data_IF_344797998940
#
_entry.id   IF_344797998940
#
_cell.length_a   1.000
_cell.length_b   1.000
_cell.length_c   1.000
_cell.angle_alpha   90.00
_cell.angle_beta   90.00
_cell.angle_gamma   90.00
#
_symmetry.space_group_name_H-M   'P 1'
#
loop_
_entity.id
_entity.type
_entity.pdbx_description
1 polymer ?
#
# COMPACT_ATOMS: atom_id res chain seq x y z
N UNK A 1 17.84 13.32 13.00
CA UNK A 1 17.34 12.68 11.66
C UNK A 1 16.15 13.58 11.76
N UNK A 2 15.99 13.46 9.98
CA UNK A 2 14.85 14.26 9.88
C UNK A 2 13.58 13.48 8.97
N UNK A 3 12.79 14.24 9.70
CA UNK A 3 11.30 13.64 9.70
C UNK A 3 10.98 13.47 8.47
N UNK A 4 9.79 11.98 8.00
CA UNK A 4 9.40 11.91 6.88
C UNK A 4 8.78 13.10 6.35
N UNK A 5 8.02 13.23 7.43
CA UNK A 5 6.97 14.78 6.82
C UNK A 5 7.40 16.23 6.18
N UNK A 6 9.43 16.32 6.03
CA UNK A 6 10.13 17.39 5.88
C UNK A 6 10.50 16.80 4.62
N UNK A 7 11.38 15.47 4.26
CA UNK A 7 10.90 14.88 3.02
C UNK A 7 10.40 14.83 1.98
N UNK A 8 9.30 14.63 2.29
CA UNK A 8 8.27 14.73 1.52
C UNK A 8 7.94 15.91 0.60
N UNK A 9 7.82 17.02 1.82
CA UNK A 9 7.86 18.33 1.37
C UNK A 9 8.95 18.86 0.39
N UNK A 10 10.14 18.04 0.89
CA UNK A 10 11.55 18.76 0.18
C UNK A 10 10.99 17.95 -1.68
N UNK A 11 10.98 16.32 -1.62
CA UNK A 11 10.79 16.24 -2.53
C UNK A 11 10.06 16.79 -3.43
N UNK A 12 8.84 16.90 -3.18
CA UNK A 12 7.56 18.09 -3.97
C UNK A 12 8.57 19.11 -4.88
N UNK A 13 9.23 19.84 -3.69
CA UNK A 13 10.06 20.89 -4.36
C UNK A 13 10.92 20.65 -5.68
N UNK A 14 11.75 19.56 -5.58
CA UNK A 14 12.80 19.13 -6.22
C UNK A 14 12.57 18.73 -7.81
N UNK A 15 10.86 17.81 -7.77
CA UNK A 15 10.40 17.84 -8.80
C UNK A 15 9.95 18.85 -9.78
N UNK A 16 10.23 19.95 -9.23
CA UNK A 16 9.75 21.32 -9.89
C UNK A 16 11.30 22.22 -10.52
N UNK A 17 12.16 21.23 -10.67
CA UNK A 17 13.10 22.21 -11.08
C UNK A 17 13.84 22.18 -12.38
N UNK A 18 13.13 22.29 -13.41
CA UNK A 18 13.48 22.59 -14.30
C UNK A 18 12.58 23.78 -15.28
N UNK A 19 13.18 24.97 -15.04
CA UNK A 19 12.91 25.94 -16.08
C UNK A 19 11.22 26.46 -15.85
N UNK A 20 10.87 27.20 -14.84
CA UNK A 20 10.00 28.45 -14.93
C UNK A 20 10.16 29.11 -13.83
N UNK A 21 10.02 30.39 -14.17
CA UNK A 21 10.70 31.97 -13.14
C UNK A 21 10.00 31.78 -12.23
N UNK A 22 10.03 31.54 -11.33
CA UNK A 22 9.91 31.93 -9.74
C UNK A 22 9.57 33.81 -9.01
N UNK A 23 8.57 34.39 -10.04
CA UNK A 23 7.91 35.17 -9.37
C UNK A 23 6.67 35.46 -9.02
N UNK A 24 6.17 35.61 -7.79
CA UNK A 24 5.30 36.06 -6.78
C UNK A 24 4.41 34.34 -6.24
N UNK A 25 5.36 33.78 -5.35
CA UNK A 25 4.38 32.90 -4.49
C UNK A 25 5.21 33.29 -2.87
N UNK A 26 5.17 34.90 -2.42
CA UNK A 26 5.03 35.30 -1.32
C UNK A 26 3.99 35.78 -0.56
N UNK A 27 2.91 35.29 -0.85
CA UNK A 27 1.36 35.57 0.09
C UNK A 27 0.46 34.68 -0.04
N UNK A 28 0.02 34.34 0.75
CA UNK A 28 -1.39 33.37 0.54
C UNK A 28 -1.18 31.84 1.19
N UNK A 29 -2.02 31.76 2.21
CA UNK A 29 -2.00 30.43 2.91
C UNK A 29 -2.65 28.91 1.79
N UNK A 30 -1.99 27.97 1.49
CA UNK A 30 -2.46 26.83 1.53
C UNK A 30 -3.27 26.50 0.15
N UNK A 31 -2.71 27.20 -0.91
CA UNK A 31 -2.83 26.51 -2.34
C UNK A 31 -1.83 25.77 -2.69
N UNK A 32 -2.06 24.10 -3.04
CA UNK A 32 -1.74 23.39 -3.52
C UNK A 32 -1.69 23.51 -5.15
N UNK A 33 -0.67 23.44 -5.96
CA UNK A 33 -0.81 23.99 -6.80
C UNK A 33 -1.47 22.79 -8.21
N UNK A 34 -2.23 23.89 -8.73
CA UNK A 34 -3.12 23.37 -10.14
C UNK A 34 -2.68 21.75 -10.57
N UNK A 35 -2.16 21.10 -10.31
CA UNK A 35 -1.57 19.93 -11.21
C UNK A 35 -2.46 18.95 -11.12
N UNK A 36 -2.82 18.55 -9.79
CA UNK A 36 -4.10 17.67 -9.51
C UNK A 36 -5.70 18.34 -9.91
N UNK A 37 -5.52 18.53 -11.46
CA UNK A 37 -7.26 18.24 -11.75
C UNK A 37 -7.79 16.89 -11.87
N UNK A 38 -8.44 16.97 -10.64
CA UNK A 38 -9.15 15.56 -10.18
C UNK A 38 -10.81 15.92 -10.83
N UNK A 39 -11.15 15.67 -11.95
CA UNK A 39 -12.05 16.17 -12.83
C UNK A 39 -13.18 15.85 -11.57
N UNK A 40 -13.39 16.94 -11.17
CA UNK A 40 -14.60 17.58 -10.43
C UNK A 40 -15.85 17.14 -11.32
N UNK A 41 -16.30 16.18 -11.37
CA UNK A 41 -17.60 15.90 -12.05
C UNK A 41 -18.99 16.26 -11.48
N UNK A 42 -18.75 15.79 -10.40
CA UNK A 42 -19.67 16.11 -9.46
C UNK A 42 -19.35 17.25 -8.46
N UNK A 43 -20.10 17.49 -7.64
CA UNK A 43 -20.14 18.81 -6.11
C UNK A 43 -19.97 17.49 -4.97
N UNK A 44 -19.51 16.56 -5.32
CA UNK A 44 -19.93 15.60 -4.23
C UNK A 44 -18.15 14.71 -4.25
N UNK A 45 -17.51 15.32 -2.66
CA UNK A 45 -16.49 14.90 -2.61
C UNK A 45 -16.35 13.59 -2.14
N UNK A 46 -15.08 12.54 -3.52
CA UNK A 46 -15.29 11.67 -3.38
C UNK A 46 -15.21 10.77 -1.98
N UNK A 47 -15.09 9.99 -1.86
CA UNK A 47 -15.26 9.08 -0.31
C UNK A 47 -13.83 7.74 -0.82
N UNK A 48 -13.38 7.51 0.15
CA UNK A 48 -12.74 6.12 0.11
C UNK A 48 -13.25 5.04 0.21
N UNK A 49 -13.65 4.02 -0.85
CA UNK A 49 -14.15 2.74 -0.15
C UNK A 49 -13.35 1.20 -0.27
N UNK A 50 -13.15 0.42 0.85
CA UNK A 50 -12.42 -0.46 1.01
C UNK A 50 -13.34 -1.92 0.35
N UNK A 51 -12.86 -2.89 -0.34
CA UNK A 51 -13.38 -4.05 -0.52
C UNK A 51 -11.97 -5.14 -0.27
N UNK A 52 -12.74 -6.08 0.04
CA UNK A 52 -11.62 -7.09 0.09
C UNK A 52 -12.37 -8.51 0.26
N UNK A 53 -11.42 -9.52 -0.58
CA UNK A 53 -11.83 -10.94 -1.11
C UNK A 53 -11.00 -11.80 -0.46
N UNK A 54 -11.37 -12.48 0.25
CA UNK A 54 -10.47 -14.12 0.55
C UNK A 54 -10.27 -15.12 -0.28
N UNK A 55 -9.11 -15.55 -0.81
CA UNK A 55 -8.73 -16.67 -1.58
C UNK A 55 -7.91 -17.34 -0.53
N UNK A 56 -7.42 -18.69 -1.35
CA UNK A 56 -6.32 -19.54 -1.45
C UNK A 56 -5.59 -19.46 -2.74
N UNK A 57 -4.26 -19.16 -2.22
CA UNK A 57 -3.14 -19.09 -3.91
C UNK A 57 -2.45 -19.97 -3.42
N UNK A 58 -2.86 -21.21 -4.63
CA UNK A 58 -2.34 -21.95 -5.21
C UNK A 58 -0.82 -22.02 -5.70
N UNK A 59 0.57 -22.91 -4.90
CA UNK A 59 1.28 -22.70 -5.36
C UNK A 59 1.86 -23.61 -6.37
N UNK A 60 2.74 -23.37 -7.47
CA UNK A 60 3.03 -24.14 -8.65
C UNK A 60 3.75 -24.99 -8.37
N UNK A 61 4.32 -25.10 -7.29
CA UNK A 61 5.24 -26.29 -6.62
C UNK A 61 5.07 -26.27 -5.21
N UNK A 62 5.14 -28.50 -4.60
CA UNK A 62 5.11 -27.85 -3.02
C UNK A 62 6.16 -26.87 -2.06
N UNK A 63 5.34 -26.27 -1.53
CA UNK A 63 6.64 -25.75 -0.49
C UNK A 63 6.92 -26.11 0.46
N UNK A 64 8.46 -26.92 0.54
CA UNK A 64 8.59 -27.36 1.81
C UNK A 64 10.04 -26.54 2.46
N UNK A 65 9.83 -26.78 3.63
CA UNK A 65 10.87 -26.35 4.95
C UNK A 65 10.96 -26.88 5.48
N UNK A 66 12.37 -27.21 6.22
CA UNK A 66 12.67 -28.39 7.71
C UNK A 66 10.99 -29.08 8.68
N UNK A 67 10.45 -27.55 8.69
CA UNK A 67 9.17 -27.97 10.07
C UNK A 67 7.64 -27.97 9.38
N UNK A 68 8.01 -27.97 7.72
CA UNK A 68 6.17 -27.29 6.94
C UNK A 68 6.19 -27.46 5.44
N UNK A 69 5.36 -28.06 5.38
CA UNK A 69 4.95 -28.38 3.92
C UNK A 69 3.66 -27.16 3.78
N UNK A 70 3.50 -27.27 2.09
CA UNK A 70 2.10 -26.41 2.00
C UNK A 70 2.17 -26.74 0.43
N UNK A 71 0.78 -26.13 -0.25
CA UNK A 71 0.59 -25.86 -1.58
C UNK A 71 -0.36 -25.42 -1.75
N UNK A 72 -0.69 -24.61 -0.88
CA UNK A 72 -1.93 -23.08 -0.57
C UNK A 72 -1.51 -22.45 0.10
N UNK A 73 -1.35 -21.26 0.17
CA UNK A 73 -1.72 -20.18 1.34
C UNK A 73 -2.79 -19.46 1.52
N UNK A 74 -3.68 -19.31 2.37
CA UNK A 74 -4.72 -18.13 2.95
C UNK A 74 -4.36 -16.59 2.14
N UNK A 75 -5.43 -16.06 1.51
CA UNK A 75 -4.50 -14.84 1.30
C UNK A 75 -6.23 -13.98 1.23
N UNK A 76 -5.93 -12.82 1.41
CA UNK A 76 -7.38 -11.80 1.40
C UNK A 76 -6.79 -10.36 0.78
N UNK A 77 -6.97 -10.50 -0.94
CA UNK A 77 -6.97 -9.61 -1.96
C UNK A 77 -7.81 -8.17 -1.35
N UNK A 78 -6.93 -7.12 -1.17
CA UNK A 78 -7.45 -5.93 -0.41
C UNK A 78 -7.70 -4.65 -1.77
N UNK A 79 -8.64 -3.81 -1.85
CA UNK A 79 -8.96 -3.25 -2.69
C UNK A 79 -9.44 -1.74 -1.70
N UNK A 80 -8.56 -0.46 -2.38
CA UNK A 80 -9.19 0.29 -1.86
C UNK A 80 -9.42 1.58 -3.24
N UNK A 81 -10.67 1.92 -3.43
CA UNK A 81 -11.09 2.53 -4.71
C UNK A 81 -11.55 4.03 -4.26
N UNK A 82 -10.87 4.85 -4.95
CA UNK A 82 -11.03 6.76 -4.98
C UNK A 82 -10.78 7.39 -6.14
N UNK A 83 -12.34 8.21 -6.42
CA UNK A 83 -12.35 8.99 -7.85
C UNK A 83 -12.35 7.56 -8.63
N UNK A 84 -12.95 6.39 -8.43
CA UNK A 84 -12.64 5.47 -9.88
C UNK A 84 -11.24 4.84 -9.94
N UNK A 85 -10.30 5.18 -9.26
CA UNK A 85 -9.22 4.90 -9.34
C UNK A 85 -8.73 3.34 -8.35
N UNK A 86 -8.26 2.10 -8.72
CA UNK A 86 -8.55 1.40 -7.06
C UNK A 86 -6.64 0.84 -6.90
N UNK A 87 -6.29 1.27 -6.31
CA UNK A 87 -5.22 0.40 -5.38
C UNK A 87 -5.44 -0.83 -4.85
N UNK A 88 -4.32 -1.60 -4.98
CA UNK A 88 -4.43 -3.22 -4.50
C UNK A 88 -3.47 -3.48 -3.72
N UNK A 89 -3.59 -4.47 -2.49
CA UNK A 89 -2.85 -5.25 -1.52
C UNK A 89 -3.53 -6.11 -1.66
N UNK A 90 -2.76 -7.01 -0.23
CA UNK A 90 -2.79 -8.28 0.10
C UNK A 90 -2.23 -8.98 1.11
N UNK A 91 -3.10 -9.48 1.99
CA UNK A 91 -2.78 -10.12 3.47
C UNK A 91 -2.84 -11.24 3.18
N UNK A 92 -1.47 -11.92 2.82
CA UNK A 92 -1.04 -12.73 3.05
C UNK A 92 -0.57 -13.92 5.03
N UNK A 93 -1.03 -14.69 4.88
CA UNK A 93 -1.04 -15.86 5.84
C UNK A 93 -0.47 -17.13 6.04
N UNK A 94 0.68 -17.26 6.00
CA UNK A 94 1.28 -18.47 5.98
C UNK A 94 1.21 -19.34 7.18
N UNK A 95 0.29 -20.82 7.41
CA UNK A 95 0.14 -21.11 8.05
C UNK A 95 1.43 -21.12 9.65
N UNK A 96 2.55 -20.75 9.77
CA UNK A 96 3.61 -21.21 10.20
C UNK A 96 3.94 -19.01 11.09
N UNK A 97 3.19 -18.44 10.47
CA UNK A 97 3.03 -16.97 10.97
C UNK A 97 1.99 -16.82 11.41
N UNK A 98 0.51 -17.35 12.25
CA UNK A 98 -0.44 -16.98 11.99
C UNK A 98 -0.16 -16.22 13.43
N UNK A 99 0.30 -16.25 14.69
CA UNK A 99 0.53 -16.11 15.75
C UNK A 99 1.07 -14.10 15.29
N UNK A 100 1.88 -13.53 14.60
CA UNK A 100 2.16 -13.03 14.27
C UNK A 100 1.23 -11.84 13.26
N UNK A 101 0.77 -12.57 12.35
CA UNK A 101 0.28 -11.71 10.92
C UNK A 101 -1.12 -11.93 11.34
N UNK A 102 -1.77 -12.76 12.05
CA UNK A 102 -3.49 -13.06 12.48
C UNK A 102 -4.02 -14.39 11.60
N UNK A 103 -4.99 -14.51 12.22
CA UNK A 103 -5.86 -15.88 10.93
C UNK A 103 -6.55 -15.23 10.19
N UNK A 104 -7.44 -16.09 9.21
CA UNK A 104 -8.66 -15.79 8.26
C UNK A 104 -9.38 -14.86 9.13
N UNK A 105 -9.88 -15.13 10.37
CA UNK A 105 -10.78 -14.61 11.03
C UNK A 105 -11.08 -13.35 11.31
N UNK A 106 -9.35 -13.35 12.06
CA UNK A 106 -9.27 -12.16 12.59
C UNK A 106 -8.77 -11.03 11.73
N UNK A 107 -8.72 -11.15 10.51
CA UNK A 107 -8.14 -10.72 9.24
C UNK A 107 -9.53 -9.75 8.49
N UNK A 108 -10.14 -10.74 8.42
CA UNK A 108 -11.67 -10.42 8.08
C UNK A 108 -12.19 -9.43 8.64
N UNK A 109 -12.31 -9.59 10.10
CA UNK A 109 -12.91 -8.77 11.17
C UNK A 109 -11.85 -7.85 11.21
N UNK A 110 -10.88 -7.63 11.00
CA UNK A 110 -10.25 -6.28 11.20
C UNK A 110 -10.54 -5.27 10.03
N UNK A 111 -10.25 -6.23 8.46
CA UNK A 111 -11.00 -5.77 7.29
C UNK A 111 -11.99 -5.25 7.40
N UNK A 112 -13.14 -5.73 8.10
CA UNK A 112 -14.63 -4.76 8.00
C UNK A 112 -14.89 -3.81 8.79
N UNK A 113 -13.78 -3.84 10.06
CA UNK A 113 -13.77 -2.70 10.89
C UNK A 113 -13.05 -1.39 10.20
N UNK A 114 -12.36 -1.87 8.97
CA UNK A 114 -11.54 -0.18 8.19
C UNK A 114 -12.30 -0.15 7.22
N UNK A 115 -13.17 -1.61 6.57
CA UNK A 115 -14.28 -0.77 5.81
C UNK A 115 -15.26 -0.24 5.88
N UNK A 116 -15.70 -0.01 7.43
CA UNK A 116 -16.64 1.34 7.94
C UNK A 116 -16.35 2.21 8.03
N UNK A 117 -14.94 2.48 8.22
CA UNK A 117 -13.96 3.85 8.91
C UNK A 117 -13.39 4.27 7.67
N UNK A 118 -12.96 4.06 6.56
CA UNK A 118 -11.96 4.60 5.63
C UNK A 118 -12.73 5.65 4.93
N UNK A 119 -14.00 5.27 4.83
CA UNK A 119 -14.84 6.47 4.27
C UNK A 119 -15.17 7.96 4.69
N UNK A 120 -14.31 8.17 6.40
CA UNK A 120 -13.91 9.16 6.84
C UNK A 120 -13.35 10.39 6.13
N UNK A 121 -12.09 9.57 5.25
CA UNK A 121 -10.93 10.55 5.18
C UNK A 121 -10.87 10.82 3.08
N UNK A 122 -11.00 11.86 3.34
CA UNK A 122 -11.26 12.47 1.76
C UNK A 122 -10.25 12.78 1.12
N UNK A 123 -8.88 12.95 1.75
CA UNK A 123 -7.94 12.84 1.10
C UNK A 123 -7.27 11.47 1.07
N UNK A 124 -6.57 11.05 0.21
CA UNK A 124 -5.91 9.58 0.03
C UNK A 124 -4.63 9.76 0.28
N UNK A 125 -4.08 11.33 0.08
CA UNK A 125 -2.35 11.59 0.33
C UNK A 125 -2.06 11.86 1.65
N UNK A 126 -3.09 11.48 2.32
CA UNK A 126 -2.93 11.68 4.27
C UNK A 126 -2.26 10.43 4.65
N UNK A 127 -1.80 9.78 3.88
CA UNK A 127 -1.40 8.16 4.43
C UNK A 127 -0.93 7.73 5.49
N UNK A 128 -0.06 9.15 6.31
CA UNK A 128 0.67 8.67 7.60
C UNK A 128 -0.62 9.09 8.36
N UNK A 129 -1.43 9.97 8.54
CA UNK A 129 -2.57 9.77 9.46
C UNK A 129 -3.60 8.95 9.47
N UNK A 130 -4.05 8.44 7.87
CA UNK A 130 -4.71 7.14 7.73
C UNK A 130 -3.93 6.05 8.68
N UNK A 131 -2.59 5.58 8.42
CA UNK A 131 -2.35 4.61 8.38
C UNK A 131 -2.22 4.21 9.94
N UNK A 132 -1.71 5.61 10.78
CA UNK A 132 -2.11 5.47 12.00
C UNK A 132 -2.90 5.16 12.54
N UNK A 133 -4.28 6.15 12.22
CA UNK A 133 -5.70 5.84 12.89
C UNK A 133 -5.85 4.19 12.55
N UNK A 134 -5.53 3.59 11.15
CA UNK A 134 -5.34 1.89 11.25
C UNK A 134 -4.26 1.29 11.76
N UNK A 135 -3.56 1.70 12.14
CA UNK A 135 -3.05 0.82 13.16
C UNK A 135 -3.38 0.82 14.67
N UNK A 136 -3.95 2.12 14.92
CA UNK A 136 -4.61 2.11 16.39
C UNK A 136 -6.24 1.08 16.63
N UNK A 137 -6.29 0.66 15.35
CA UNK A 137 -7.98 0.14 15.35
C UNK A 137 -7.73 -1.36 16.02
N UNK A 138 -6.37 -2.20 16.32
CA UNK A 138 -6.33 -3.11 16.91
C UNK A 138 -5.21 -3.13 16.86
N UNK A 139 -4.45 -4.31 18.27
CA UNK A 139 -3.02 -4.06 18.75
C UNK A 139 -2.05 -5.28 17.71
N UNK A 140 -2.95 -6.14 17.06
CA UNK A 140 -2.71 -7.25 16.24
C UNK A 140 -2.85 -7.10 14.70
N UNK A 141 -3.22 -8.30 13.83
CA UNK A 141 -3.53 -7.85 12.33
C UNK A 141 -2.77 -7.50 11.37
N UNK A 142 -1.53 -7.95 11.65
CA UNK A 142 -0.50 -7.52 10.82
C UNK A 142 -0.79 -7.63 9.13
N UNK A 143 -1.02 -8.71 9.20
CA UNK A 143 -1.25 -8.87 7.69
C UNK A 143 -2.40 -8.10 7.02
N UNK A 144 -3.53 -7.88 7.63
CA UNK A 144 -4.44 -6.94 7.31
C UNK A 144 -4.18 -5.53 7.27
N UNK A 145 -3.00 -5.35 8.12
CA UNK A 145 -3.00 -3.62 8.28
C UNK A 145 -2.08 -3.84 6.91
N UNK A 146 -1.15 -4.56 6.79
CA UNK A 146 -0.05 -4.65 5.73
C UNK A 146 -1.14 -4.42 4.57
N UNK A 147 -1.90 -5.26 4.12
CA UNK A 147 -2.79 -4.98 2.58
C UNK A 147 -3.50 -3.53 2.50
N UNK A 148 -3.91 -3.19 3.27
CA UNK A 148 -4.33 -1.92 3.76
C UNK A 148 -3.22 -0.86 3.24
N UNK A 149 -2.12 -0.96 4.10
CA UNK A 149 -1.03 -0.50 3.64
C UNK A 149 -0.44 0.16 2.01
N UNK A 150 -0.41 -1.54 2.03
CA UNK A 150 -0.32 -1.91 0.25
C UNK A 150 -0.92 -0.76 -0.45
N UNK A 151 -2.26 -1.37 -0.31
CA UNK A 151 -3.29 -0.73 -1.22
C UNK A 151 -3.53 0.89 -1.13
N UNK A 152 -3.42 1.62 0.06
CA UNK A 152 -3.58 2.79 0.12
C UNK A 152 -2.10 3.39 -0.56
N UNK A 153 -0.94 2.95 -0.50
CA UNK A 153 0.44 2.91 -1.54
C UNK A 153 0.33 3.07 -3.22
N UNK A 154 -0.49 1.97 -3.30
CA UNK A 154 -0.66 1.94 -4.67
C UNK A 154 -1.49 2.70 -5.74
N UNK A 155 -2.89 3.11 -4.63
CA UNK A 155 -3.39 4.07 -5.39
C UNK A 155 -3.23 5.69 -5.30
N UNK A 156 -2.38 5.71 -4.10
CA UNK A 156 -1.36 7.30 -4.51
C UNK A 156 -0.85 6.59 -5.63
N UNK A 157 0.24 5.86 -5.78
CA UNK A 157 1.32 6.29 -6.81
C UNK A 157 0.51 6.47 -8.04
N UNK A 158 -0.73 5.56 -8.27
CA UNK A 158 -1.95 5.79 -9.68
C UNK A 158 -2.11 7.11 -9.67
N UNK A 159 -2.65 7.87 -8.59
CA UNK A 159 -3.21 8.86 -8.47
C UNK A 159 -2.07 10.12 -8.70
N UNK A 160 -1.09 9.56 -8.70
CA UNK A 160 0.14 10.64 -8.59
C UNK A 160 0.93 10.15 -10.68
N UNK A 161 0.60 9.22 -10.77
CA UNK A 161 1.00 8.37 -12.09
C UNK A 161 2.11 8.54 -12.32
N UNK A 162 3.28 8.27 -10.80
CA UNK A 162 4.27 7.99 -10.80
C UNK A 162 4.88 6.50 -9.64
N UNK A 163 5.90 5.96 -10.03
CA UNK A 163 6.08 4.71 -9.00
C UNK A 163 6.71 4.92 -7.85
N UNK A 164 6.18 4.13 -6.78
CA UNK A 164 6.96 5.00 -5.52
C UNK A 164 8.46 5.03 -5.61
N UNK A 165 9.33 4.62 -6.87
CA UNK A 165 10.91 4.77 -6.53
C UNK A 165 10.92 6.24 -7.04
N UNK A 166 10.55 6.72 -7.63
CA UNK A 166 10.57 8.03 -8.42
C UNK A 166 10.06 9.29 -7.27
N UNK A 167 8.74 8.84 -6.76
CA UNK A 167 8.05 9.64 -5.23
C UNK A 167 9.23 9.47 -3.95
N UNK A 168 9.70 8.74 -4.17
CA UNK A 168 11.01 8.93 -3.11
C UNK A 168 12.42 9.15 -3.62
N UNK A 169 12.18 9.25 -4.90
CA UNK A 169 13.81 10.05 -5.41
C UNK A 169 14.77 9.03 -5.20
N UNK A 170 14.41 7.73 -5.52
CA UNK A 170 15.54 6.38 -5.84
C UNK A 170 15.94 6.04 -6.78
N UNK A 171 17.01 5.23 -7.12
CA UNK A 171 17.51 4.75 -8.09
C UNK A 171 17.28 3.72 -8.57
N UNK A 172 16.47 2.86 -9.27
CA UNK A 172 15.87 1.36 -9.74
C UNK A 172 17.21 0.80 -10.10
N UNK A 173 18.47 1.15 -11.17
CA UNK A 173 19.57 0.25 -11.58
C UNK A 173 20.33 0.06 -10.27
N UNK A 174 19.92 0.83 -9.15
CA UNK A 174 20.88 0.79 -8.10
C UNK A 174 20.04 -0.53 -6.74
N UNK A 175 19.14 -1.10 -7.58
CA UNK A 175 18.28 -2.18 -6.39
C UNK A 175 19.46 -3.16 -6.63
N UNK A 176 19.09 -3.96 -5.55
CA UNK A 176 19.92 -5.36 -5.20
C UNK A 176 19.01 -5.97 -6.37
N UNK A 177 19.95 -7.70 -6.85
CA UNK A 177 19.53 -9.20 -7.39
C UNK A 177 18.45 -8.92 -6.10
N UNK A 178 17.47 -10.10 -6.61
CA UNK A 178 16.18 -10.50 -6.22
C UNK A 178 17.25 -11.93 -5.73
N UNK A 179 16.70 -12.67 -4.63
CA UNK A 179 16.90 -14.25 -4.67
C UNK A 179 15.48 -14.42 -4.69
N UNK A 180 15.74 -15.98 -5.14
CA UNK A 180 14.16 -17.26 -5.02
C UNK A 180 14.93 -18.17 -4.08
N UNK A 181 13.64 -18.09 -3.32
CA UNK A 181 13.85 -19.22 -2.65
C UNK A 181 13.40 -21.16 -2.54
N UNK A 182 14.21 -21.70 -2.72
CA UNK A 182 14.11 -23.02 -3.29
C UNK A 182 14.09 -23.93 -2.32
N UNK A 183 12.55 -24.42 -2.08
CA UNK A 183 12.03 -25.35 -1.10
C UNK A 183 12.82 -26.47 -1.31
N UNK A 184 12.58 -27.64 -0.04
CA UNK A 184 13.26 -28.87 0.29
C UNK A 184 12.56 -29.55 -0.67
N UNK A 185 13.19 -30.39 -2.31
CA UNK A 185 12.73 -31.62 -2.87
C UNK A 185 13.96 -32.23 -3.13
N UNK A 186 13.02 -32.95 -4.16
CA UNK A 186 14.26 -33.74 -5.28
C UNK A 186 15.30 -33.15 -6.10
N UNK A 187 16.51 -33.65 -6.14
CA UNK A 187 17.42 -32.94 -7.06
C UNK A 187 16.83 -32.60 -8.65
N UNK A 188 16.30 -33.71 -8.96
CA UNK A 188 15.20 -33.38 -10.44
C UNK A 188 14.00 -32.34 -10.46
N UNK A 189 13.70 -31.72 -8.92
CA UNK A 189 12.81 -31.01 -9.10
C UNK A 189 13.52 -29.64 -8.79
N UNK A 190 14.68 -29.70 -8.13
CA UNK A 190 14.87 -28.42 -7.88
C UNK A 190 16.26 -28.00 -9.04
N UNK A 191 15.78 -28.64 -9.88
CA UNK A 191 16.90 -27.91 -11.52
C UNK A 191 16.11 -27.57 -12.68
#
# INVERSE_FOLDING_TARGET
MQNRRDFLKTAAFAALGSGMAINSVLAGEGAMPALFNINKKSGVTPKMKLRFFPYELKLRHVFTVATYSRTTTPDVQVEIEYDGIVGYGEASMPPYLQHELGTMDSVLAFLKKVQGVIGQFSDPFRLEDILSYIDSLSAGDAAAKTAVDIALHDLVGKLLQAPWYKIWGLDKEKAPSTTFTIGIDTPDVVR
#
